data_IF_555683627145
#
_entry.id   IF_555683627145
#
_cell.length_a   1.000
_cell.length_b   1.000
_cell.length_c   1.000
_cell.angle_alpha   90.00
_cell.angle_beta   90.00
_cell.angle_gamma   90.00
#
_symmetry.space_group_name_H-M   'P 1'
#
loop_
_entity.id
_entity.type
_entity.pdbx_description
1 polymer ?
#
# COMPACT_ATOMS: atom_id res chain seq x y z
N UNK A 1 22.35 -3.02 -6.58
CA UNK A 1 22.83 -4.99 -6.21
C UNK A 1 22.34 -5.25 -7.65
N UNK A 2 23.56 -5.82 -7.97
CA UNK A 2 22.81 -7.01 -9.19
C UNK A 2 22.43 -8.66 -8.48
N UNK A 3 21.43 -8.86 -9.27
CA UNK A 3 20.23 -9.78 -8.96
C UNK A 3 19.86 -10.71 -9.85
N UNK A 4 20.52 -11.44 -10.64
CA UNK A 4 20.39 -11.86 -12.00
C UNK A 4 19.19 -12.97 -12.48
N UNK A 5 18.45 -13.60 -11.20
CA UNK A 5 17.00 -14.06 -11.72
C UNK A 5 16.09 -13.99 -10.80
N UNK A 6 16.51 -12.22 -10.80
CA UNK A 6 15.15 -11.27 -10.38
C UNK A 6 14.79 -10.63 -11.98
N UNK A 7 13.19 -10.39 -12.20
CA UNK A 7 13.40 -9.91 -13.84
C UNK A 7 13.96 -8.12 -14.09
N UNK A 8 14.13 -7.46 -13.15
CA UNK A 8 14.86 -6.25 -12.73
C UNK A 8 16.32 -6.33 -11.76
N UNK A 9 17.34 -6.85 -12.87
CA UNK A 9 18.37 -7.37 -12.58
C UNK A 9 19.04 -6.37 -11.59
N UNK A 10 19.00 -5.04 -11.87
CA UNK A 10 19.62 -4.44 -10.95
C UNK A 10 18.69 -3.11 -10.11
N UNK A 11 18.72 -3.25 -8.76
CA UNK A 11 17.66 -2.45 -7.88
C UNK A 11 18.67 -2.43 -6.25
N UNK A 12 17.77 -1.44 -5.90
CA UNK A 12 17.70 -1.89 -4.20
C UNK A 12 17.36 -3.00 -3.89
N UNK A 13 17.91 -3.36 -2.77
CA UNK A 13 17.20 -5.02 -1.93
C UNK A 13 17.09 -4.61 -0.78
N UNK A 14 15.41 -4.79 -0.74
CA UNK A 14 14.93 -4.58 0.68
C UNK A 14 14.53 -5.99 1.60
N UNK A 15 15.13 -5.94 2.37
CA UNK A 15 14.77 -7.64 3.25
C UNK A 15 13.82 -7.08 4.07
N UNK A 16 12.62 -8.21 4.12
CA UNK A 16 11.47 -7.75 4.59
C UNK A 16 10.91 -8.86 5.44
N UNK A 17 10.01 -8.59 6.83
CA UNK A 17 9.76 -9.45 7.87
C UNK A 17 7.91 -9.35 7.71
N UNK A 18 6.87 -9.76 6.92
CA UNK A 18 5.59 -9.75 7.02
C UNK A 18 5.10 -10.55 7.69
N UNK A 19 4.01 -10.54 8.17
CA UNK A 19 2.87 -11.44 8.95
C UNK A 19 2.55 -12.11 7.70
N UNK A 20 2.31 -13.07 7.56
CA UNK A 20 1.91 -14.26 6.49
C UNK A 20 0.48 -14.35 5.91
N UNK A 21 -0.60 -14.09 6.93
CA UNK A 21 -1.85 -14.48 6.28
C UNK A 21 -2.69 -13.49 5.89
N UNK A 22 -1.96 -11.65 6.02
CA UNK A 22 -2.44 -10.85 4.90
C UNK A 22 -1.35 -9.95 4.14
N UNK A 23 -0.24 -10.43 4.14
CA UNK A 23 0.78 -9.86 3.99
C UNK A 23 1.42 -7.93 4.37
N UNK A 24 1.15 -7.72 5.65
CA UNK A 24 1.05 -6.73 6.35
C UNK A 24 2.69 -7.05 6.72
N UNK A 25 3.67 -5.50 6.48
CA UNK A 25 4.77 -5.64 6.74
C UNK A 25 5.14 -5.03 7.87
N UNK A 26 5.67 -6.00 8.76
CA UNK A 26 6.22 -5.75 10.17
C UNK A 26 7.32 -5.04 10.41
N UNK A 27 8.62 -5.48 9.58
CA UNK A 27 9.37 -5.00 9.52
C UNK A 27 10.77 -5.42 8.67
N UNK A 28 11.62 -3.81 7.98
CA UNK A 28 12.06 -4.17 6.86
C UNK A 28 13.10 -3.41 7.47
N UNK A 29 14.21 -3.52 6.47
CA UNK A 29 15.69 -2.85 6.56
C UNK A 29 16.48 -3.10 4.87
N UNK A 30 17.02 -1.94 4.68
CA UNK A 30 17.38 -1.76 3.32
C UNK A 30 18.85 -2.23 2.74
N UNK A 31 19.55 -3.21 2.45
CA UNK A 31 21.12 -3.64 2.49
C UNK A 31 21.83 -2.69 1.43
N UNK A 32 22.45 -2.44 2.19
CA UNK A 32 23.76 -0.97 1.33
C UNK A 32 24.58 -1.88 1.55
N UNK A 33 24.92 -3.09 1.62
CA UNK A 33 26.24 -3.61 1.47
C UNK A 33 27.13 -4.52 2.49
N UNK A 34 28.00 -4.60 3.14
CA UNK A 34 28.42 -5.60 3.98
C UNK A 34 27.97 -5.07 5.40
N UNK A 35 28.41 -5.59 6.43
CA UNK A 35 27.52 -5.09 7.87
C UNK A 35 25.96 -4.93 7.92
N UNK A 36 25.36 -4.82 6.78
CA UNK A 36 24.30 -4.40 6.96
C UNK A 36 23.40 -5.12 8.04
N UNK A 37 23.32 -6.44 7.99
CA UNK A 37 22.56 -7.91 9.00
C UNK A 37 23.10 -7.55 10.57
N UNK A 38 24.10 -7.02 10.84
CA UNK A 38 24.69 -6.35 11.80
C UNK A 38 24.37 -5.22 12.32
N UNK A 39 23.43 -3.89 11.81
CA UNK A 39 23.50 -3.18 12.29
C UNK A 39 22.09 -2.91 13.62
N UNK A 40 21.85 -2.45 15.00
CA UNK A 40 21.28 -2.56 15.39
C UNK A 40 21.79 -3.87 16.71
N UNK A 41 22.54 -4.83 16.30
CA UNK A 41 22.69 -6.03 16.73
C UNK A 41 23.82 -5.61 17.89
N UNK A 42 24.21 -6.21 19.09
CA UNK A 42 24.55 -6.39 20.31
C UNK A 42 26.06 -7.29 20.00
N UNK A 43 27.00 -7.33 20.86
CA UNK A 43 28.60 -8.22 20.69
C UNK A 43 28.59 -9.79 19.77
N UNK A 44 27.89 -10.10 20.99
CA UNK A 44 27.52 -11.63 20.36
C UNK A 44 27.28 -12.16 19.22
N UNK A 45 25.43 -11.39 19.32
CA UNK A 45 25.17 -11.57 18.04
C UNK A 45 25.49 -11.17 16.62
N UNK A 46 26.41 -10.43 16.77
CA UNK A 46 27.57 -9.89 15.53
C UNK A 46 28.37 -10.55 15.32
N UNK A 47 28.49 -11.82 16.48
CA UNK A 47 29.41 -13.22 15.88
C UNK A 47 28.72 -14.23 15.18
N UNK A 48 27.75 -13.87 15.08
CA UNK A 48 26.36 -15.34 14.26
C UNK A 48 26.91 -15.16 12.67
N UNK A 49 26.40 -16.05 12.00
CA UNK A 49 26.47 -16.21 10.46
C UNK A 49 25.42 -14.80 9.98
N UNK A 50 25.62 -14.39 9.04
CA UNK A 50 24.72 -13.26 8.02
C UNK A 50 23.34 -13.22 7.76
N UNK A 51 23.17 -14.75 7.66
CA UNK A 51 22.13 -15.09 7.40
C UNK A 51 20.98 -15.51 8.97
N UNK A 52 21.68 -15.59 9.99
CA UNK A 52 21.11 -15.62 11.37
C UNK A 52 20.83 -13.90 12.03
N UNK A 53 22.06 -13.19 11.68
CA UNK A 53 21.85 -11.85 11.88
C UNK A 53 20.99 -11.13 11.28
N UNK A 54 20.35 -11.26 9.72
CA UNK A 54 19.58 -10.57 8.76
C UNK A 54 18.21 -10.95 9.94
N UNK A 55 17.97 -12.15 10.37
CA UNK A 55 16.59 -12.46 10.99
C UNK A 55 16.62 -12.14 12.14
N UNK A 56 17.58 -12.21 13.39
CA UNK A 56 17.50 -11.64 14.08
C UNK A 56 17.14 -10.28 14.10
N UNK A 57 17.84 -9.61 13.34
CA UNK A 57 17.49 -7.70 13.61
C UNK A 57 15.86 -7.46 12.95
N UNK A 58 15.42 -8.12 12.39
CA UNK A 58 13.88 -8.11 12.26
C UNK A 58 12.90 -8.82 13.16
N UNK A 59 13.37 -9.84 13.59
CA UNK A 59 12.17 -10.37 14.30
C UNK A 59 12.54 -10.77 15.94
N UNK A 60 13.63 -10.12 16.34
CA UNK A 60 13.74 -9.78 17.84
C UNK A 60 12.80 -9.26 19.14
N UNK A 61 12.18 -7.99 18.09
CA UNK A 61 10.93 -7.31 18.75
C UNK A 61 10.13 -8.65 19.00
N UNK A 62 9.83 -9.48 18.50
CA UNK A 62 8.61 -10.30 18.80
C UNK A 62 9.06 -11.74 19.80
N UNK A 63 10.45 -11.76 20.32
CA UNK A 63 10.78 -12.79 20.87
C UNK A 63 10.24 -13.09 22.01
N UNK A 64 9.64 -14.33 22.56
CA UNK A 64 8.93 -14.94 23.36
C UNK A 64 7.59 -15.03 23.17
N UNK A 65 6.94 -14.27 22.07
CA UNK A 65 5.42 -14.36 21.78
C UNK A 65 5.03 -15.48 21.10
N UNK A 66 5.79 -16.68 21.44
CA UNK A 66 5.49 -18.25 21.25
C UNK A 66 5.05 -18.09 18.79
N UNK A 67 5.67 -17.52 18.24
CA UNK A 67 5.73 -17.09 16.81
C UNK A 67 6.23 -18.43 15.88
N UNK A 68 5.86 -18.84 14.95
CA UNK A 68 6.65 -19.24 13.57
C UNK A 68 7.21 -18.50 13.02
N UNK A 69 8.49 -18.72 12.43
CA UNK A 69 9.17 -17.63 11.31
C UNK A 69 8.90 -19.40 9.96
N UNK A 70 8.76 -18.58 8.95
CA UNK A 70 8.83 -19.21 7.52
C UNK A 70 10.14 -18.41 6.64
N UNK A 71 11.08 -18.91 6.60
CA UNK A 71 12.49 -18.25 5.41
C UNK A 71 12.75 -19.28 4.35
N UNK A 72 13.45 -18.93 3.19
CA UNK A 72 14.04 -19.34 2.02
C UNK A 72 15.55 -19.74 2.45
N UNK A 73 15.95 -20.97 1.74
CA UNK A 73 17.35 -21.20 1.68
C UNK A 73 18.35 -19.89 2.00
N UNK A 74 18.64 -18.97 1.97
CA UNK A 74 19.63 -17.96 2.21
C UNK A 74 19.83 -17.23 3.68
N UNK A 75 18.35 -17.58 4.19
CA UNK A 75 18.14 -17.40 6.00
C UNK A 75 18.61 -18.60 6.51
N UNK A 76 18.59 -19.55 6.03
CA UNK A 76 18.79 -21.01 6.96
C UNK A 76 20.26 -20.95 7.28
N UNK A 77 20.04 -21.26 8.39
CA UNK A 77 21.18 -21.93 9.42
C UNK A 77 20.51 -22.54 10.66
N UNK A 78 21.84 -23.36 11.34
CA UNK A 78 21.37 -24.36 12.11
C UNK A 78 21.42 -23.14 13.18
N UNK A 79 22.37 -22.50 13.50
CA UNK A 79 22.64 -21.39 14.64
C UNK A 79 20.49 -20.70 14.76
N UNK A 80 20.77 -20.11 13.98
CA UNK A 80 18.91 -19.43 13.68
C UNK A 80 18.02 -20.49 14.27
N UNK A 81 18.33 -21.71 13.87
CA UNK A 81 16.85 -22.51 14.87
C UNK A 81 17.00 -23.14 16.33
N UNK A 82 18.90 -23.00 17.13
CA UNK A 82 18.92 -22.95 18.44
C UNK A 82 18.64 -22.05 18.71
N UNK A 83 18.45 -20.74 18.30
CA UNK A 83 18.54 -19.22 18.92
C UNK A 83 17.02 -18.90 19.06
N UNK A 84 16.43 -19.02 17.95
CA UNK A 84 14.62 -18.87 17.92
C UNK A 84 14.33 -20.08 19.01
N UNK A 85 14.79 -21.07 19.07
CA UNK A 85 14.27 -22.64 20.34
C UNK A 85 14.05 -21.95 21.48
N UNK A 86 15.07 -21.00 21.74
CA UNK A 86 16.09 -20.30 23.15
C UNK A 86 15.49 -19.01 23.31
N UNK A 87 14.66 -18.63 22.61
CA UNK A 87 13.52 -17.21 22.42
C UNK A 87 12.09 -17.98 22.33
N UNK A 88 11.74 -18.63 22.46
CA UNK A 88 10.30 -19.57 22.30
C UNK A 88 9.71 -19.35 21.06
N UNK A 89 10.51 -19.22 19.56
CA UNK A 89 10.39 -19.18 18.68
C UNK A 89 10.26 -20.45 17.95
N UNK A 90 9.46 -20.80 16.94
CA UNK A 90 9.39 -21.78 15.75
C UNK A 90 10.16 -21.48 14.51
N UNK A 91 10.99 -22.42 13.61
CA UNK A 91 11.39 -22.02 12.79
C UNK A 91 10.92 -23.39 11.48
N UNK A 92 10.64 -22.78 10.34
CA UNK A 92 10.29 -23.86 8.92
C UNK A 92 11.28 -22.81 8.04
N UNK A 93 11.94 -23.91 7.32
CA UNK A 93 13.17 -23.40 5.89
C UNK A 93 13.55 -24.49 5.33
N UNK A 94 14.02 -23.73 3.96
CA UNK A 94 14.17 -25.19 3.75
C UNK A 94 16.26 -24.55 3.23
N UNK A 95 16.63 -26.23 3.83
CA UNK A 95 17.82 -26.29 4.20
C UNK A 95 19.36 -25.69 2.91
N UNK A 96 20.23 -24.67 2.68
CA UNK A 96 21.12 -24.98 1.60
C UNK A 96 22.01 -25.67 1.82
N UNK A 97 22.29 -25.86 0.34
CA UNK A 97 23.38 -27.21 0.42
C UNK A 97 24.66 -26.90 1.04
N UNK A 98 25.17 -25.80 1.07
CA UNK A 98 26.76 -25.21 2.41
C UNK A 98 26.53 -26.21 3.68
N UNK A 99 25.16 -25.96 4.45
CA UNK A 99 25.06 -26.74 5.41
C UNK A 99 25.42 -28.30 5.73
N UNK A 100 24.97 -29.22 4.41
CA UNK A 100 25.56 -30.32 4.49
C UNK A 100 26.51 -30.54 5.78
N UNK A 101 27.22 -30.63 5.64
CA UNK A 101 28.57 -31.06 6.44
C UNK A 101 27.70 -31.20 8.21
N UNK A 102 26.63 -30.59 8.29
CA UNK A 102 25.82 -31.11 9.74
C UNK A 102 24.53 -31.46 9.41
N UNK A 103 24.30 -32.10 8.33
CA UNK A 103 23.23 -33.03 8.28
C UNK A 103 23.86 -34.66 7.90
N UNK A 104 23.57 -35.58 8.32
CA UNK A 104 24.06 -37.05 8.41
C UNK A 104 23.94 -37.35 7.17
N UNK A 105 24.89 -38.29 6.35
CA UNK A 105 24.97 -38.87 4.90
C UNK A 105 23.63 -38.67 4.73
N UNK A 106 23.16 -40.08 5.23
CA UNK A 106 22.11 -40.71 5.18
C UNK A 106 20.97 -39.92 4.79
N UNK A 107 20.47 -38.68 4.92
CA UNK A 107 19.91 -37.52 4.71
C UNK A 107 20.25 -37.04 2.92
N UNK A 108 21.62 -36.93 2.93
CA UNK A 108 21.84 -36.09 1.59
C UNK A 108 21.55 -36.92 0.23
N UNK A 109 21.55 -36.19 -1.17
CA UNK A 109 21.09 -36.62 -2.18
C UNK A 109 21.74 -38.01 -3.11
N UNK A 110 20.75 -38.77 -2.63
CA UNK A 110 21.18 -40.23 -3.15
C UNK A 110 20.66 -41.12 -4.19
N UNK A 111 21.46 -41.05 -5.51
CA UNK A 111 20.50 -41.93 -7.13
C UNK A 111 19.61 -43.03 -6.27
N UNK A 112 20.44 -44.13 -5.20
CA UNK A 112 19.31 -45.04 -5.07
C UNK A 112 18.61 -45.23 -3.88
N UNK A 113 17.72 -43.80 -3.73
CA UNK A 113 16.83 -43.20 -3.46
C UNK A 113 15.63 -43.40 -4.17
N UNK A 114 14.54 -44.31 -3.68
CA UNK A 114 13.32 -44.72 -4.06
C UNK A 114 12.24 -43.33 -4.45
N UNK A 115 11.22 -43.57 -5.00
CA UNK A 115 10.23 -42.32 -5.39
C UNK A 115 8.80 -42.83 -4.89
N UNK A 116 8.20 -41.44 -4.18
CA UNK A 116 7.54 -41.30 -2.88
C UNK A 116 7.34 -41.64 -1.69
N UNK A 117 8.17 -41.00 -0.63
CA UNK A 117 8.41 -40.64 0.46
C UNK A 117 9.04 -39.80 0.96
N UNK A 118 9.83 -40.20 2.08
CA UNK A 118 10.51 -38.53 2.83
C UNK A 118 11.04 -39.78 4.39
N UNK A 119 12.13 -39.23 4.17
CA UNK A 119 13.23 -39.63 5.10
C UNK A 119 13.25 -38.10 6.86
N UNK A 120 12.89 -38.86 8.07
CA UNK A 120 12.81 -38.11 9.54
C UNK A 120 13.69 -38.00 10.23
N UNK A 121 14.23 -36.87 10.36
CA UNK A 121 15.21 -36.81 11.10
C UNK A 121 14.96 -35.92 12.43
N UNK A 122 15.47 -35.79 13.94
CA UNK A 122 15.12 -35.44 15.15
C UNK A 122 16.54 -35.45 15.90
N UNK A 123 16.57 -33.75 16.35
CA UNK A 123 17.97 -33.84 17.38
C UNK A 123 17.52 -33.22 18.95
N UNK A 124 17.69 -33.97 19.99
CA UNK A 124 17.06 -33.87 21.31
C UNK A 124 16.63 -32.52 21.93
N UNK A 125 17.09 -31.18 21.65
CA UNK A 125 17.11 -29.87 21.90
C UNK A 125 16.41 -28.85 20.80
N UNK A 126 16.57 -29.36 19.67
CA UNK A 126 16.29 -28.70 17.96
C UNK A 126 14.86 -28.95 18.24
N UNK A 127 13.64 -28.70 18.20
CA UNK A 127 12.20 -29.48 17.62
C UNK A 127 12.18 -28.98 16.23
N UNK A 128 12.28 -29.55 15.02
CA UNK A 128 12.49 -29.82 13.60
C UNK A 128 13.62 -29.18 12.88
N UNK A 129 14.72 -29.25 12.98
CA UNK A 129 15.76 -29.55 11.89
C UNK A 129 15.27 -30.91 10.85
N UNK A 130 14.21 -30.52 9.97
CA UNK A 130 14.21 -31.65 9.00
C UNK A 130 14.56 -31.53 7.70
N UNK A 131 15.23 -32.74 7.07
CA UNK A 131 15.89 -32.47 5.81
C UNK A 131 15.52 -33.54 4.98
N UNK A 132 14.61 -33.02 3.87
CA UNK A 132 14.87 -33.70 2.54
C UNK A 132 15.49 -33.28 1.89
N UNK A 133 15.95 -33.92 0.67
CA UNK A 133 15.78 -34.09 -0.76
C UNK A 133 14.68 -34.57 -1.82
N UNK A 134 13.81 -34.27 -2.08
CA UNK A 134 12.81 -34.68 -2.98
C UNK A 134 12.75 -35.62 -3.78
N UNK A 135 13.27 -37.11 -3.73
CA UNK A 135 13.06 -38.28 -4.60
C UNK A 135 13.27 -39.05 -3.73
N UNK A 136 12.66 -40.01 -2.62
CA UNK A 136 11.56 -39.89 -2.38
C UNK A 136 11.32 -41.82 -2.13
N UNK A 137 10.42 -42.70 -1.68
CA UNK A 137 9.93 -43.76 -1.65
C UNK A 137 10.14 -44.42 -0.32
N UNK A 138 9.92 -45.80 -0.18
CA UNK A 138 8.34 -45.53 0.87
C UNK A 138 8.52 -46.26 2.06
N UNK A 139 7.70 -46.20 3.02
CA UNK A 139 6.34 -45.26 3.58
C UNK A 139 6.44 -44.25 4.77
N UNK A 140 6.32 -43.73 5.93
CA UNK A 140 5.08 -44.25 6.74
C UNK A 140 4.31 -43.66 7.38
N UNK A 141 3.22 -43.34 8.51
CA UNK A 141 2.66 -42.36 9.11
C UNK A 141 3.59 -41.76 10.30
N UNK A 142 3.82 -40.02 10.02
CA UNK A 142 3.18 -39.41 10.79
C UNK A 142 2.63 -37.77 9.51
N UNK A 143 1.69 -37.18 9.61
CA UNK A 143 1.32 -36.02 8.69
C UNK A 143 1.78 -35.90 7.25
N UNK A 144 1.26 -36.96 6.07
CA UNK A 144 1.20 -36.58 4.85
C UNK A 144 -0.25 -36.09 4.53
N UNK A 145 -0.79 -34.92 3.48
CA UNK A 145 -1.63 -34.43 3.18
C UNK A 145 -2.38 -36.25 2.44
N UNK A 146 -3.58 -36.59 2.73
CA UNK A 146 -4.16 -37.33 2.14
C UNK A 146 -4.48 -37.28 0.53
N UNK A 147 -4.79 -36.41 0.25
CA UNK A 147 -4.62 -35.65 -1.59
C UNK A 147 -3.54 -36.06 -2.04
N UNK A 148 -2.34 -35.34 -1.80
CA UNK A 148 -0.95 -35.40 -2.31
C UNK A 148 0.33 -36.05 -2.04
N UNK A 149 -0.47 -37.15 -0.98
CA UNK A 149 0.44 -37.45 -0.26
C UNK A 149 1.85 -36.50 -0.14
N UNK A 150 1.70 -35.76 0.01
CA UNK A 150 2.98 -34.55 0.32
C UNK A 150 3.22 -34.46 1.63
N UNK A 151 4.56 -34.49 2.17
CA UNK A 151 4.81 -34.39 3.26
C UNK A 151 3.87 -33.09 4.09
N UNK A 152 3.03 -32.55 5.60
CA UNK A 152 2.73 -31.67 6.01
C UNK A 152 3.58 -30.01 6.11
N UNK A 153 4.88 -30.80 6.88
CA UNK A 153 5.88 -29.78 6.44
C UNK A 153 6.19 -28.75 5.70
N UNK A 154 5.95 -29.71 4.05
CA UNK A 154 6.34 -29.45 2.77
C UNK A 154 5.20 -28.62 2.52
N UNK A 155 3.70 -28.79 2.53
CA UNK A 155 2.67 -28.15 2.99
C UNK A 155 2.51 -26.35 3.10
N UNK A 156 3.15 -27.11 4.65
CA UNK A 156 3.21 -26.19 5.36
C UNK A 156 4.03 -24.93 4.97
N UNK A 157 5.00 -24.86 4.59
CA UNK A 157 5.98 -24.26 3.98
C UNK A 157 5.64 -23.24 3.06
N UNK A 158 4.55 -24.54 1.81
CA UNK A 158 4.70 -23.86 0.59
C UNK A 158 3.32 -23.10 1.15
N UNK A 159 2.69 -22.78 1.70
CA UNK A 159 1.64 -22.23 2.14
C UNK A 159 2.04 -20.59 2.87
N UNK A 160 3.26 -20.96 3.61
CA UNK A 160 3.51 -19.61 4.04
C UNK A 160 4.85 -18.91 4.12
N UNK A 161 5.57 -19.78 2.99
CA UNK A 161 6.69 -18.97 2.54
C UNK A 161 6.37 -17.79 1.00
N UNK A 162 4.45 -17.56 0.89
CA UNK A 162 4.32 -16.40 0.28
C UNK A 162 4.24 -15.31 0.91
N UNK A 163 4.66 -14.95 2.19
CA UNK A 163 4.19 -13.75 2.70
C UNK A 163 4.63 -12.70 2.11
N UNK A 164 6.02 -12.77 2.09
CA UNK A 164 6.97 -11.18 1.21
C UNK A 164 6.51 -11.39 -0.30
N UNK A 165 6.75 -12.25 -1.03
CA UNK A 165 6.58 -12.45 -2.49
C UNK A 165 4.75 -11.54 -2.76
N UNK A 166 3.76 -11.93 -1.80
CA UNK A 166 2.31 -11.29 -2.27
C UNK A 166 2.27 -10.22 -1.70
N UNK A 167 3.09 -9.49 -0.42
CA UNK A 167 3.68 -7.93 -0.28
C UNK A 167 3.86 -7.13 -2.14
N UNK A 168 4.98 -8.07 -2.52
CA UNK A 168 5.81 -7.17 -3.60
C UNK A 168 4.73 -7.02 -4.87
N UNK A 169 3.93 -8.42 -4.53
CA UNK A 169 2.45 -8.30 -5.92
C UNK A 169 1.64 -7.07 -5.71
N UNK A 170 1.42 -6.77 -4.34
CA UNK A 170 0.37 -6.28 -4.11
C UNK A 170 1.10 -4.61 -4.30
N UNK A 171 2.26 -4.17 -4.29
CA UNK A 171 2.79 -3.00 -4.73
C UNK A 171 3.26 -2.86 -6.01
N UNK A 172 3.66 -3.98 -6.86
CA UNK A 172 4.20 -3.71 -8.00
C UNK A 172 2.85 -3.57 -8.47
N UNK A 173 1.15 -4.08 -8.38
CA UNK A 173 0.08 -3.35 -8.88
C UNK A 173 -0.05 -1.65 -8.96
N UNK A 174 0.68 -1.33 -8.47
CA UNK A 174 1.04 0.39 -8.51
C UNK A 174 1.51 0.71 -9.38
N UNK A 175 1.09 1.66 -10.70
CA UNK A 175 1.97 2.33 -11.46
C UNK A 175 3.56 3.08 -11.26
N UNK A 176 4.64 2.86 -11.88
CA UNK A 176 6.14 3.26 -11.12
C UNK A 176 6.17 4.49 -11.90
N UNK A 177 6.40 5.03 -11.03
CA UNK A 177 7.50 6.27 -11.20
C UNK A 177 8.82 6.36 -11.76
N UNK A 178 9.24 6.85 -12.88
CA UNK A 178 10.53 6.09 -13.53
C UNK A 178 11.32 7.90 -12.21
N UNK A 179 12.22 7.32 -11.45
CA UNK A 179 12.60 8.49 -10.34
C UNK A 179 14.02 7.94 -11.12
N UNK A 180 14.98 8.92 -10.98
CA UNK A 180 16.30 9.42 -11.27
C UNK A 180 17.31 9.01 -10.17
N UNK A 181 16.94 9.66 -8.88
CA UNK A 181 17.43 9.03 -7.67
C UNK A 181 16.78 8.14 -6.99
N UNK A 182 17.86 7.41 -6.28
CA UNK A 182 17.46 6.22 -4.80
C UNK A 182 16.91 6.61 -4.01
N UNK A 183 16.98 7.81 -3.44
CA UNK A 183 15.79 8.52 -2.70
C UNK A 183 14.56 8.53 -2.46
N UNK A 184 14.17 9.00 -3.72
CA UNK A 184 13.00 9.14 -4.57
C UNK A 184 12.43 7.47 -4.71
N UNK A 185 13.48 6.38 -5.12
CA UNK A 185 12.78 4.68 -5.35
C UNK A 185 12.30 4.57 -3.98
N UNK A 186 13.22 5.37 -3.32
CA UNK A 186 12.94 4.48 -1.46
C UNK A 186 11.78 4.73 -1.45
N UNK A 187 11.58 6.37 -1.36
CA UNK A 187 9.89 6.96 -0.90
C UNK A 187 9.42 6.49 -1.50
N UNK A 188 9.19 6.14 -2.76
CA UNK A 188 7.62 5.49 -3.64
C UNK A 188 7.59 3.94 -2.68
N UNK A 189 8.55 3.27 -2.64
CA UNK A 189 8.52 2.07 -1.97
C UNK A 189 8.12 2.16 -0.90
N UNK A 190 8.79 3.04 0.36
CA UNK A 190 7.85 3.06 1.44
C UNK A 190 5.91 3.57 1.09
N UNK A 191 6.06 4.55 0.36
CA UNK A 191 4.48 4.67 0.13
C UNK A 191 3.21 4.05 -0.59
N UNK A 192 3.98 2.95 -0.99
CA UNK A 192 3.43 1.50 -1.46
C UNK A 192 3.07 1.11 -0.09
N UNK A 193 3.64 0.53 0.25
CA UNK A 193 3.81 -0.46 1.58
C UNK A 193 3.19 0.30 2.47
N UNK A 194 3.05 1.75 2.70
CA UNK A 194 2.22 2.24 3.67
C UNK A 194 1.03 2.00 3.34
N UNK A 195 -0.03 2.52 2.14
CA UNK A 195 -0.95 2.38 1.40
C UNK A 195 -1.31 0.47 1.57
N UNK A 196 -0.44 -0.46 1.10
CA UNK A 196 -0.58 -1.51 1.51
C UNK A 196 -0.97 -2.17 3.16
N UNK A 197 -0.42 -1.43 3.62
CA UNK A 197 -0.53 -2.16 5.37
C UNK A 197 -1.42 -1.19 5.95
N UNK A 198 -1.83 0.20 5.90
CA UNK A 198 -3.25 1.04 5.73
C UNK A 198 -4.29 0.38 5.67
N UNK A 199 -4.30 -0.23 3.96
CA UNK A 199 -5.46 -0.62 3.69
C UNK A 199 -5.76 -2.15 4.33
N UNK A 200 -4.50 -3.06 4.49
CA UNK A 200 -4.92 -4.25 5.80
C UNK A 200 -5.26 -4.07 6.59
N UNK A 201 -4.78 -2.90 7.39
CA UNK A 201 -5.61 -2.33 8.79
C UNK A 201 -7.25 -1.58 8.92
N UNK A 202 -7.28 -1.00 7.84
CA UNK A 202 -8.58 -0.72 7.43
C UNK A 202 -9.91 -2.15 7.50
N UNK A 203 -9.20 -2.78 6.80
CA UNK A 203 -10.17 -4.02 6.70
C UNK A 203 -10.20 -5.07 7.77
N UNK A 204 -9.29 -4.76 8.81
CA UNK A 204 -8.85 -5.52 9.88
C UNK A 204 -10.15 -5.13 11.39
N UNK A 205 -10.35 -3.82 10.89
CA UNK A 205 -11.48 -3.19 11.88
C UNK A 205 -12.80 -3.21 11.48
N UNK A 206 -13.72 -4.19 12.32
CA UNK A 206 -14.94 -4.77 11.90
C UNK A 206 -16.36 -3.60 11.92
N UNK A 207 -16.04 -2.20 12.22
CA UNK A 207 -16.73 -1.21 11.83
C UNK A 207 -16.74 -0.38 10.28
N UNK A 208 -15.57 -0.62 9.75
CA UNK A 208 -14.96 -0.33 8.35
C UNK A 208 -15.97 -0.59 6.99
N UNK A 209 -16.61 0.14 6.58
CA UNK A 209 -16.80 -0.42 4.96
C UNK A 209 -15.69 -1.78 4.21
N UNK A 210 -16.20 -2.49 3.69
CA UNK A 210 -15.33 -3.47 3.26
C UNK A 210 -14.76 -2.91 1.99
N UNK A 211 -13.87 -2.73 1.90
CA UNK A 211 -13.19 -2.10 0.65
C UNK A 211 -12.68 -3.16 -0.23
N UNK A 212 -13.30 -4.03 -1.54
CA UNK A 212 -12.68 -4.84 -2.38
C UNK A 212 -11.42 -4.96 -3.18
N UNK A 213 -11.28 -3.60 -2.89
CA UNK A 213 -9.94 -3.68 -3.88
C UNK A 213 -9.26 -2.07 -4.00
N UNK A 214 -7.85 -2.74 -3.49
CA UNK A 214 -6.76 -1.59 -2.81
C UNK A 214 -6.73 -0.73 -3.95
N UNK A 215 -6.99 -0.34 -5.01
CA UNK A 215 -7.48 0.32 -6.17
C UNK A 215 -8.31 1.47 -5.54
N UNK A 216 -9.52 1.22 -5.33
CA UNK A 216 -10.31 1.85 -4.60
C UNK A 216 -10.03 2.62 -3.28
N UNK A 217 -9.66 1.56 -2.14
CA UNK A 217 -8.85 2.20 -1.31
C UNK A 217 -7.51 3.11 -1.69
N UNK A 218 -7.08 3.11 -2.73
CA UNK A 218 -5.64 4.11 -2.67
C UNK A 218 -6.24 5.34 -3.14
N UNK A 219 -7.46 5.52 -4.19
CA UNK A 219 -7.72 6.40 -4.74
C UNK A 219 -8.62 7.34 -3.43
N UNK A 220 -9.09 6.64 -2.56
CA UNK A 220 -10.11 7.61 -1.55
C UNK A 220 -8.84 8.40 -0.90
N UNK A 221 -8.16 7.22 -0.37
CA UNK A 221 -7.05 7.52 0.73
C UNK A 221 -6.23 8.60 0.30
N UNK A 222 -6.11 8.78 -1.58
CA UNK A 222 -5.24 9.93 -1.98
C UNK A 222 -6.16 11.59 -2.31
N UNK A 223 -7.20 10.89 -1.92
CA UNK A 223 -8.58 12.25 -2.36
C UNK A 223 -8.59 12.74 -0.73
N UNK A 224 -8.88 12.08 0.08
CA UNK A 224 -8.54 12.93 1.38
C UNK A 224 -7.59 13.58 1.77
N UNK A 225 -6.40 12.98 1.22
CA UNK A 225 -5.02 14.09 1.54
C UNK A 225 -4.50 15.04 0.60
N UNK A 226 -5.45 14.94 -0.50
CA UNK A 226 -5.47 16.01 -1.17
C UNK A 226 -6.46 17.73 -1.12
N UNK A 227 -7.62 17.00 -0.17
CA UNK A 227 -8.58 17.78 -0.13
C UNK A 227 -8.97 19.17 0.90
N UNK A 228 -7.92 18.94 1.39
CA UNK A 228 -7.85 20.18 2.45
C UNK A 228 -6.36 21.17 1.77
N UNK A 229 -5.52 20.45 0.86
CA UNK A 229 -5.15 21.53 0.15
C UNK A 229 -5.53 22.09 -1.07
N UNK A 230 -6.79 21.25 -1.46
CA UNK A 230 -7.72 21.64 -2.71
C UNK A 230 -8.59 23.07 -2.62
N UNK A 231 -8.84 22.70 -0.80
CA UNK A 231 -9.99 23.56 -0.12
C UNK A 231 -9.32 25.03 0.15
N UNK A 232 -7.97 24.93 0.32
CA UNK A 232 -6.99 26.03 0.57
C UNK A 232 -6.64 26.57 -0.82
N UNK A 233 -6.27 25.98 -1.65
CA UNK A 233 -5.90 26.67 -3.16
C UNK A 233 -7.16 27.08 -3.57
N UNK A 234 -8.34 26.48 -3.08
CA UNK A 234 -9.77 27.69 -3.67
C UNK A 234 -10.05 28.97 -3.34
N UNK A 235 -9.72 28.89 -1.94
CA UNK A 235 -9.69 30.37 -1.06
C UNK A 235 -8.96 31.12 -1.04
N UNK A 236 -7.27 30.55 -1.97
CA UNK A 236 -6.86 32.26 -2.02
C UNK A 236 -7.21 32.48 -3.59
N UNK A 237 -6.82 34.47 -3.40
CA UNK A 237 -7.34 35.29 -4.18
C UNK A 237 -8.15 35.17 -5.39
N UNK A 238 -9.06 35.47 -6.07
CA UNK A 238 -9.48 35.02 -7.12
C UNK A 238 -8.39 35.59 -8.68
N UNK A 239 -7.64 36.29 -8.33
CA UNK A 239 -6.59 36.55 -9.51
C UNK A 239 -5.49 35.71 -9.59
N UNK A 240 -5.01 34.71 -8.81
CA UNK A 240 -3.69 33.58 -8.82
C UNK A 240 -3.92 32.63 -10.10
N UNK A 241 -5.17 32.52 -10.02
CA UNK A 241 -5.79 30.66 -10.25
C UNK A 241 -6.22 30.82 -11.54
N UNK A 242 -6.30 30.32 -12.55
CA UNK A 242 -7.24 29.98 -13.77
C UNK A 242 -8.77 29.41 -13.69
N UNK A 243 -9.79 30.04 -13.99
CA UNK A 243 -11.33 30.01 -13.82
C UNK A 243 -11.40 28.45 -13.69
N UNK A 244 -10.76 27.75 -14.78
CA UNK A 244 -11.23 26.06 -14.70
C UNK A 244 -10.95 25.34 -14.05
N UNK A 245 -8.97 25.53 -12.99
CA UNK A 245 -8.87 24.57 -12.60
C UNK A 245 -9.71 25.37 -11.13
N UNK A 246 -9.86 26.55 -10.92
CA UNK A 246 -10.77 26.56 -9.47
C UNK A 246 -12.51 25.99 -9.92
N UNK A 247 -12.98 26.17 -11.03
CA UNK A 247 -14.52 25.35 -10.90
C UNK A 247 -14.25 23.81 -10.64
N UNK A 248 -13.30 23.34 -11.76
CA UNK A 248 -12.44 21.84 -11.28
C UNK A 248 -12.49 21.42 -9.99
N UNK A 249 -11.84 22.22 -8.96
CA UNK A 249 -11.38 22.07 -7.92
C UNK A 249 -12.98 22.50 -7.15
N UNK A 250 -13.81 22.97 -7.41
CA UNK A 250 -15.61 23.56 -7.22
C UNK A 250 -16.08 22.37 -7.15
N UNK A 251 -16.13 21.92 -8.92
CA UNK A 251 -16.62 20.62 -8.46
C UNK A 251 -16.88 19.46 -7.97
N UNK A 252 -15.05 18.95 -7.80
CA UNK A 252 -14.97 18.05 -7.02
C UNK A 252 -14.79 18.22 -5.54
N UNK A 253 -15.00 19.34 -4.84
CA UNK A 253 -15.33 19.75 -3.46
C UNK A 253 -16.85 19.74 -3.21
N UNK A 254 -17.79 19.41 -4.40
CA UNK A 254 -18.92 19.47 -4.23
C UNK A 254 -19.63 21.49 -3.64
N UNK A 255 -18.91 22.18 -3.97
CA UNK A 255 -19.35 23.34 -3.59
C UNK A 255 -19.36 24.55 -4.76
N UNK A 256 -20.39 24.71 -4.83
CA UNK A 256 -20.75 25.89 -5.98
C UNK A 256 -19.85 26.81 -6.60
N UNK A 257 -19.90 27.18 -7.79
CA UNK A 257 -19.04 28.42 -7.93
C UNK A 257 -19.37 29.86 -7.65
N UNK A 258 -18.86 30.72 -6.80
CA UNK A 258 -19.59 32.50 -6.74
C UNK A 258 -20.42 32.76 -7.37
N UNK A 259 -20.06 32.74 -8.76
CA UNK A 259 -21.17 33.67 -9.85
C UNK A 259 -21.91 33.10 -10.27
N UNK A 260 -22.63 31.62 -9.65
CA UNK A 260 -23.72 31.22 -9.39
C UNK A 260 -25.19 31.61 -8.66
N UNK A 261 -24.65 31.64 -7.71
CA UNK A 261 -25.08 32.65 -5.88
C UNK A 261 -25.00 34.31 -6.83
N UNK A 262 -24.47 34.89 -7.84
CA UNK A 262 -24.46 36.34 -7.54
C UNK A 262 -26.31 36.38 -8.74
N UNK A 263 -27.52 36.95 -7.91
CA UNK A 263 -28.38 36.25 -7.87
C UNK A 263 -29.38 36.76 -9.57
N UNK A 264 -29.65 35.68 -9.83
CA UNK A 264 -31.13 36.11 -10.95
C UNK A 264 -31.96 36.80 -10.04
N UNK A 265 -32.00 38.28 -10.26
CA UNK A 265 -32.38 38.88 -9.94
C UNK A 265 -33.96 39.27 -11.17
N UNK A 266 -35.25 38.98 -10.18
CA UNK A 266 -35.88 38.46 -11.45
C UNK A 266 -36.61 40.08 -12.08
N UNK A 267 -35.83 41.17 -12.93
CA UNK A 267 -36.26 41.79 -13.25
C UNK A 267 -36.77 41.79 -14.33
N UNK A 268 -37.74 41.03 -14.83
CA UNK A 268 -38.31 40.75 -16.09
C UNK A 268 -39.65 40.13 -15.45
N UNK A 269 -40.77 41.27 -15.41
CA UNK A 269 -42.38 40.92 -15.20
C UNK A 269 -42.67 40.29 -16.02
N UNK A 270 -43.72 38.89 -15.99
CA UNK A 270 -44.49 37.86 -16.98
C UNK A 270 -45.57 39.10 -17.77
N UNK A 271 -46.14 39.85 -17.76
CA UNK A 271 -47.35 40.43 -18.08
C UNK A 271 -46.75 41.91 -17.92
N UNK A 272 -46.60 42.63 -18.97
CA UNK A 272 -46.27 44.00 -19.58
C UNK A 272 -46.97 44.94 -18.43
N UNK A 273 -46.38 46.14 -17.51
CA UNK A 273 -46.51 46.93 -17.42
C UNK A 273 -46.17 48.75 -17.72
N UNK A 274 -47.11 49.47 -17.79
CA UNK A 274 -46.60 50.71 -18.07
C UNK A 274 -45.28 51.31 -17.41
N UNK A 275 -44.54 52.16 -18.28
CA UNK A 275 -43.08 52.44 -17.74
C UNK A 275 -43.42 53.78 -16.97
N UNK A 276 -42.83 54.07 -15.72
CA UNK A 276 -43.08 54.89 -14.51
C UNK A 276 -42.16 55.94 -15.26
N UNK A 277 -41.24 56.29 -16.08
CA UNK A 277 -40.69 57.52 -16.32
C UNK A 277 -41.30 57.78 -17.65
N UNK A 278 -42.16 57.48 -18.28
CA UNK A 278 -42.84 57.76 -19.37
C UNK A 278 -44.40 58.54 -19.06
N UNK A 279 -44.53 59.78 -19.66
CA UNK A 279 -45.62 60.66 -19.70
C UNK A 279 -46.67 59.64 -19.70
N UNK A 280 -47.67 59.52 -18.69
CA UNK A 280 -49.33 58.55 -19.18
C UNK A 280 -49.79 58.68 -20.48
N UNK A 281 -49.40 59.79 -21.18
CA UNK A 281 -50.18 59.98 -22.69
C UNK A 281 -49.52 58.88 -23.78
N UNK A 282 -48.17 58.28 -23.33
CA UNK A 282 -47.60 57.67 -24.52
C UNK A 282 -47.65 56.33 -23.60
N UNK A 283 -48.41 56.15 -22.51
CA UNK A 283 -48.45 54.98 -22.46
C UNK A 283 -47.81 53.47 -22.37
N UNK A 284 -46.65 54.19 -22.53
CA UNK A 284 -45.52 52.99 -23.02
C UNK A 284 -45.13 51.70 -21.93
N UNK A 285 -45.54 50.41 -22.72
CA UNK A 285 -45.31 49.22 -21.95
C UNK A 285 -44.45 48.56 -22.01
N UNK A 286 -43.38 48.20 -20.92
CA UNK A 286 -42.39 47.12 -20.62
C UNK A 286 -42.78 45.80 -20.08
N UNK A 287 -41.87 45.36 -19.57
CA UNK A 287 -41.70 44.10 -18.84
C UNK A 287 -40.47 44.03 -18.14
N UNK A 288 -39.49 45.11 -17.81
CA UNK A 288 -38.52 45.31 -17.20
C UNK A 288 -38.67 46.28 -16.12
N UNK A 289 -38.21 46.00 -15.09
CA UNK A 289 -37.66 46.33 -13.61
C UNK A 289 -36.57 47.37 -13.45
N UNK A 290 -36.49 48.41 -12.67
CA UNK A 290 -35.45 48.75 -12.30
C UNK A 290 -34.32 48.08 -11.19
N UNK A 291 -33.37 47.74 -11.54
CA UNK A 291 -32.76 47.02 -10.12
C UNK A 291 -32.59 47.33 -8.96
N UNK A 292 -32.81 48.99 -9.13
CA UNK A 292 -32.40 49.57 -7.38
C UNK A 292 -33.59 50.03 -7.04
N UNK A 293 -35.18 50.18 -7.86
CA UNK A 293 -36.45 50.75 -7.18
C UNK A 293 -37.20 49.38 -7.39
N UNK A 294 -36.96 48.06 -8.27
CA UNK A 294 -37.96 47.34 -8.97
C UNK A 294 -39.50 47.94 -9.30
N UNK A 295 -39.27 49.40 -9.58
CA UNK A 295 -40.85 49.48 -10.86
C UNK A 295 -40.48 49.46 -11.99
N UNK A 296 -41.39 49.00 -12.95
CA UNK A 296 -41.32 49.38 -13.80
C UNK A 296 -40.50 49.88 -15.19
N UNK A 297 -39.70 49.85 -15.97
CA UNK A 297 -38.94 51.15 -16.33
C UNK A 297 -38.56 50.59 -18.39
N UNK A 298 -38.86 51.09 -18.77
CA UNK A 298 -38.82 50.91 -20.65
C UNK A 298 -37.40 51.39 -21.07
N UNK A 299 -36.94 50.17 -21.93
CA UNK A 299 -35.15 50.45 -22.41
C UNK A 299 -34.86 51.83 -22.95
N UNK A 300 -35.77 52.79 -23.26
CA UNK A 300 -35.28 54.45 -23.23
C UNK A 300 -35.40 54.95 -22.75
N UNK A 301 -35.69 54.88 -21.24
CA UNK A 301 -35.35 55.37 -19.84
C UNK A 301 -34.27 54.79 -19.01
N UNK A 302 -34.04 53.47 -19.63
CA UNK A 302 -32.68 53.20 -18.98
C UNK A 302 -31.18 53.20 -19.42
N UNK A 303 -30.12 52.77 -19.12
CA UNK A 303 -28.98 52.67 -19.65
C UNK A 303 -28.43 51.15 -19.37
N UNK A 304 -28.34 49.71 -20.12
CA UNK A 304 -27.38 49.19 -19.56
C UNK A 304 -26.10 49.74 -18.74
N UNK A 305 -26.10 48.71 -18.07
CA UNK A 305 -24.37 48.89 -17.37
C UNK A 305 -24.36 47.10 -16.77
N UNK A 306 -23.22 46.98 -17.35
CA UNK A 306 -22.60 45.53 -17.09
C UNK A 306 -22.04 45.34 -16.08
N UNK A 307 -22.17 44.45 -15.36
CA UNK A 307 -21.27 43.86 -13.53
C UNK A 307 -20.39 44.38 -13.58
N UNK A 308 -18.96 44.64 -14.01
CA UNK A 308 -17.91 45.12 -14.32
C UNK A 308 -18.40 46.62 -14.02
N UNK A 309 -18.96 47.47 -14.72
CA UNK A 309 -19.36 48.69 -14.51
C UNK A 309 -20.31 49.03 -13.59
N UNK A 310 -20.92 48.33 -12.81
CA UNK A 310 -21.67 48.32 -11.52
C UNK A 310 -20.83 48.17 -9.91
N UNK A 311 -19.41 47.72 -10.37
CA UNK A 311 -18.32 47.60 -9.40
C UNK A 311 -17.26 48.62 -9.41
N UNK A 312 -17.24 49.61 -10.11
CA UNK A 312 -16.39 51.10 -10.12
C UNK A 312 -17.24 51.83 -9.62
#
# INVERSE_FOLDING_TARGET
MYMPNKPAKYGLKIQCLTDVTNSNLYNAYIYTGKDSESFGLGGEEKKFLKPTQAVLRQAKPLFNSCRNITTDNWYSSIQLVDVLGNNNWTYVGTVKKQNKAKIPPSFQPNKKRVENSTLYGFRKNANFLRWESWKTGMHNRRFNDPNNKKPEIISYYNENKGGVDSLDEKCSKTPRVAALDVIFVIFFRLLDISVVNSYILHQCYKNNPIIKEKSVFGMRLAMQLVEDHMRRRRRLTMTVIPRELRTTIGRILGVPDPQEEAGKDDLILEKRKICHLCPSKKRRMTKYLCLSCKKPVCLQCTKPVCNNCAQK
#
